data_IF_879117998468
#
_entry.id   IF_879117998468
#
_cell.length_a   1.000
_cell.length_b   1.000
_cell.length_c   1.000
_cell.angle_alpha   90.00
_cell.angle_beta   90.00
_cell.angle_gamma   90.00
#
_symmetry.space_group_name_H-M   'P 1'
#
loop_
_entity.id
_entity.type
_entity.pdbx_description
1 polymer ?
#
# COMPACT_ATOMS: atom_id res chain seq x y z
N UNK A 1 -2.30 0.10 9.43
CA UNK A 1 -3.59 1.08 9.36
C UNK A 1 -4.09 1.02 7.61
N UNK A 2 -2.89 2.09 7.22
CA UNK A 2 -2.91 2.19 5.63
C UNK A 2 -0.99 2.82 5.79
N UNK A 3 -0.52 2.55 3.79
CA UNK A 3 0.67 3.33 3.96
C UNK A 3 0.93 4.58 3.44
N UNK A 4 -0.08 5.64 3.75
CA UNK A 4 -0.16 6.53 3.59
C UNK A 4 0.58 7.30 4.99
N UNK A 5 0.74 6.59 6.10
CA UNK A 5 1.79 6.73 6.99
C UNK A 5 1.53 8.07 7.81
N UNK A 6 0.22 8.32 7.92
CA UNK A 6 0.30 9.96 8.10
C UNK A 6 0.96 10.01 9.57
N UNK A 7 1.01 11.09 10.03
CA UNK A 7 1.74 11.93 11.27
C UNK A 7 0.51 12.20 12.06
N UNK A 8 0.59 11.28 13.84
CA UNK A 8 -0.58 10.95 14.34
C UNK A 8 -0.08 12.26 15.93
N UNK A 9 -0.63 12.32 16.44
CA UNK A 9 -0.42 13.14 18.15
C UNK A 9 -1.57 12.28 18.63
N UNK A 10 -1.24 10.96 19.82
CA UNK A 10 -1.82 10.18 20.77
C UNK A 10 -1.57 10.64 21.69
N UNK A 11 -2.98 11.37 22.37
CA UNK A 11 -3.24 12.21 23.91
C UNK A 11 -3.80 10.85 24.94
N UNK A 12 -3.15 10.61 26.08
CA UNK A 12 -3.40 10.18 27.41
C UNK A 12 -3.96 10.32 28.61
N UNK A 13 -4.74 10.20 29.00
CA UNK A 13 -4.76 10.46 30.25
C UNK A 13 -5.26 9.14 31.13
N UNK A 14 -5.06 9.04 32.52
CA UNK A 14 -4.69 7.89 33.29
C UNK A 14 -4.15 6.16 32.58
N UNK A 15 -3.38 6.58 32.35
CA UNK A 15 -2.32 5.43 31.33
C UNK A 15 -2.91 4.82 30.21
N UNK A 16 -4.19 5.82 29.54
CA UNK A 16 -5.37 5.33 28.59
C UNK A 16 -5.04 6.24 27.35
N UNK A 17 -5.33 5.88 25.92
CA UNK A 17 -5.62 6.60 25.27
C UNK A 17 -6.97 7.01 25.09
N UNK A 18 -7.36 8.60 24.99
CA UNK A 18 -8.54 9.21 25.11
C UNK A 18 -9.00 9.85 23.88
N UNK A 19 -7.70 10.42 23.06
CA UNK A 19 -7.99 10.76 21.98
C UNK A 19 -6.68 10.65 20.58
N UNK A 20 -7.07 10.91 19.25
CA UNK A 20 -5.88 11.01 18.61
C UNK A 20 -6.13 12.02 17.65
N UNK A 21 -5.40 12.81 17.38
CA UNK A 21 -4.80 13.84 16.26
C UNK A 21 -3.99 13.93 15.30
N UNK A 22 -4.00 14.49 14.19
CA UNK A 22 -3.26 14.46 13.19
C UNK A 22 -2.03 15.65 13.54
N UNK A 23 -0.39 15.52 13.76
CA UNK A 23 0.67 16.14 13.55
C UNK A 23 0.63 17.02 12.81
N UNK A 24 0.31 18.30 12.63
CA UNK A 24 0.06 19.50 12.11
C UNK A 24 1.41 20.06 11.10
N UNK A 25 2.82 19.30 11.86
CA UNK A 25 4.20 19.30 11.84
C UNK A 25 4.15 18.06 10.24
N UNK A 26 3.50 17.10 9.93
CA UNK A 26 3.42 15.84 9.44
C UNK A 26 3.51 16.96 7.68
N UNK A 27 4.47 16.76 7.15
CA UNK A 27 5.19 17.61 5.92
C UNK A 27 3.92 17.07 4.80
N UNK A 28 3.25 15.34 4.63
CA UNK A 28 2.55 14.92 3.65
C UNK A 28 0.68 14.91 4.38
N UNK A 29 0.28 14.95 5.59
CA UNK A 29 -0.77 15.24 6.18
C UNK A 29 -0.89 16.21 6.62
N UNK A 30 -0.82 17.03 7.16
CA UNK A 30 -0.65 18.26 7.87
C UNK A 30 -1.50 18.49 9.05
N UNK A 31 -1.57 17.61 9.99
CA UNK A 31 -2.51 17.58 10.70
C UNK A 31 -3.70 16.91 10.26
N UNK A 32 -3.95 16.20 9.14
CA UNK A 32 -5.51 15.99 8.68
C UNK A 32 -5.10 13.98 8.88
N UNK A 33 -6.47 13.71 9.49
CA UNK A 33 -6.50 12.25 10.10
C UNK A 33 -7.57 11.60 9.66
N UNK A 34 -8.27 10.36 9.20
CA UNK A 34 -9.30 9.36 8.78
C UNK A 34 -9.91 8.71 10.16
N UNK A 35 -11.09 7.97 9.42
CA UNK A 35 -11.43 7.00 10.75
C UNK A 35 -10.42 6.52 11.18
N UNK A 36 -9.79 5.88 10.37
CA UNK A 36 -8.94 4.66 10.93
C UNK A 36 -7.77 5.24 11.86
N UNK A 37 -7.59 6.20 12.00
CA UNK A 37 -6.13 6.60 12.78
C UNK A 37 -7.22 7.00 14.28
N UNK A 38 -8.27 7.63 14.07
CA UNK A 38 -9.33 8.20 14.75
C UNK A 38 -9.38 6.71 16.52
N UNK A 39 -9.76 5.78 15.57
CA UNK A 39 -10.12 4.63 16.01
C UNK A 39 -9.28 3.91 16.24
N UNK A 40 -7.70 4.00 16.74
CA UNK A 40 -6.91 3.39 17.09
C UNK A 40 -6.79 2.64 18.56
N UNK A 41 -7.53 3.39 19.67
CA UNK A 41 -7.83 3.24 20.85
C UNK A 41 -8.70 1.73 20.71
N UNK A 42 -9.34 1.88 20.01
CA UNK A 42 -10.39 0.53 20.14
C UNK A 42 -9.44 -0.90 19.37
N UNK A 43 -9.15 -0.49 18.61
CA UNK A 43 -7.63 -1.82 18.20
C UNK A 43 -7.04 -2.23 19.23
N UNK A 44 -6.32 -0.92 20.36
CA UNK A 44 -5.34 -1.47 21.38
C UNK A 44 -6.57 -2.09 22.34
N UNK A 45 -7.13 -1.58 22.76
CA UNK A 45 -8.15 -2.21 23.56
C UNK A 45 -8.93 -3.24 23.63
N UNK A 46 -8.95 -3.70 21.84
CA UNK A 46 -9.92 -4.42 21.60
C UNK A 46 -9.81 -6.14 22.40
N UNK A 47 -11.32 -6.43 23.19
CA UNK A 47 -11.32 -7.46 24.10
C UNK A 47 -11.32 -8.63 23.33
N UNK A 48 -10.77 -8.76 21.94
CA UNK A 48 -10.56 -9.69 21.09
C UNK A 48 -9.01 -10.00 20.60
N UNK A 49 -8.43 -8.88 21.32
CA UNK A 49 -6.90 -8.96 21.34
C UNK A 49 -6.25 -10.34 21.60
N UNK A 50 -5.31 -10.82 21.13
CA UNK A 50 -4.80 -11.87 21.65
C UNK A 50 -3.25 -11.60 22.69
N UNK A 51 -3.44 -11.18 23.82
CA UNK A 51 -2.17 -11.65 24.51
C UNK A 51 -1.17 -12.30 25.10
N UNK A 52 -1.96 -13.00 24.81
CA UNK A 52 -0.73 -14.65 24.85
C UNK A 52 -0.68 -15.58 23.64
N UNK A 53 0.81 -16.32 23.32
CA UNK A 53 0.78 -17.25 22.26
C UNK A 53 -0.58 -18.80 22.62
N UNK A 54 -1.28 -18.48 21.77
CA UNK A 54 -2.36 -19.78 21.30
C UNK A 54 -1.63 -21.17 20.60
N UNK A 55 -1.65 -22.42 21.15
CA UNK A 55 -1.57 -23.63 20.41
C UNK A 55 -2.92 -24.20 19.93
N UNK A 56 -2.54 -24.97 18.75
CA UNK A 56 -3.59 -25.90 18.13
C UNK A 56 -4.09 -27.24 19.03
N UNK A 57 -4.64 -27.59 19.50
CA UNK A 57 -4.86 -28.87 20.10
C UNK A 57 -5.96 -29.81 19.29
N UNK A 58 -5.94 -31.36 19.41
CA UNK A 58 -7.17 -32.27 19.56
C UNK A 58 -8.31 -31.29 20.04
N UNK A 59 -8.28 -30.86 21.01
CA UNK A 59 -9.28 -30.48 22.07
C UNK A 59 -10.04 -28.61 21.50
N UNK A 60 -8.89 -27.80 21.23
CA UNK A 60 -9.67 -26.26 20.70
C UNK A 60 -7.95 -25.78 20.68
N UNK A 61 -8.04 -24.62 21.32
CA UNK A 61 -7.05 -23.59 21.08
C UNK A 61 -6.51 -23.44 22.72
N UNK A 62 -5.29 -23.24 22.93
CA UNK A 62 -5.07 -23.47 24.50
C UNK A 62 -3.52 -22.35 24.60
N UNK A 63 -3.81 -21.76 25.82
CA UNK A 63 -2.81 -20.71 25.77
C UNK A 63 -1.31 -21.56 26.39
N UNK A 64 -0.44 -20.99 26.20
CA UNK A 64 1.15 -21.79 26.20
C UNK A 64 2.01 -20.66 26.78
N UNK A 65 2.71 -20.31 27.27
CA UNK A 65 3.95 -19.91 27.29
C UNK A 65 5.05 -18.99 26.37
N UNK A 66 5.31 -17.69 26.27
CA UNK A 66 5.94 -17.18 25.10
C UNK A 66 7.47 -18.22 24.53
N UNK A 67 8.39 -18.75 25.79
CA UNK A 67 9.40 -19.20 25.59
C UNK A 67 8.85 -20.68 25.07
N UNK A 68 8.07 -21.23 25.85
CA UNK A 68 7.43 -22.78 25.22
C UNK A 68 7.26 -22.71 23.67
N UNK A 69 6.17 -21.43 22.94
CA UNK A 69 5.69 -21.35 21.81
C UNK A 69 7.15 -21.06 21.38
N UNK A 70 8.20 -20.54 21.64
CA UNK A 70 9.00 -20.04 20.36
C UNK A 70 10.07 -21.34 20.80
N UNK A 71 10.42 -22.02 21.47
CA UNK A 71 11.03 -23.61 21.33
C UNK A 71 10.72 -24.45 20.44
N UNK A 72 9.23 -24.62 20.76
CA UNK A 72 8.38 -25.71 19.73
C UNK A 72 8.32 -25.35 18.42
N UNK A 73 7.96 -23.80 17.93
CA UNK A 73 8.32 -23.62 17.07
C UNK A 73 9.58 -23.86 15.85
N UNK A 74 10.65 -23.48 16.79
CA UNK A 74 12.17 -23.84 16.94
C UNK A 74 12.68 -25.30 16.11
N UNK A 75 12.47 -26.15 17.04
CA UNK A 75 12.16 -27.47 17.10
C UNK A 75 11.55 -28.13 15.96
N UNK A 76 10.56 -27.40 15.68
CA UNK A 76 9.48 -27.83 14.85
C UNK A 76 10.02 -27.58 12.76
N UNK A 77 11.03 -26.07 12.75
CA UNK A 77 11.22 -25.72 12.04
C UNK A 77 12.74 -26.72 11.09
N UNK A 78 13.55 -26.96 12.92
CA UNK A 78 14.71 -28.02 12.67
C UNK A 78 14.45 -29.15 11.99
N UNK A 79 13.43 -29.71 12.47
CA UNK A 79 12.97 -31.26 11.80
C UNK A 79 12.55 -31.34 11.14
N UNK A 80 11.69 -30.26 10.24
CA UNK A 80 10.95 -29.98 8.32
C UNK A 80 12.01 -29.60 7.72
N UNK A 81 13.05 -28.87 8.03
CA UNK A 81 13.96 -28.58 7.10
C UNK A 81 15.53 -29.79 7.58
N UNK A 82 15.61 -30.73 8.21
CA UNK A 82 16.47 -31.61 8.71
C UNK A 82 15.94 -32.80 7.39
N UNK A 83 14.42 -32.99 7.52
CA UNK A 83 14.02 -34.17 6.64
C UNK A 83 14.00 -33.61 5.33
N UNK A 84 13.45 -32.56 4.68
CA UNK A 84 12.56 -31.87 3.65
C UNK A 84 13.59 -30.56 2.76
N UNK A 85 15.05 -30.42 3.75
CA UNK A 85 15.90 -29.46 3.15
C UNK A 85 15.05 -27.68 3.30
N UNK A 86 16.08 -27.20 3.47
CA UNK A 86 16.02 -25.51 3.71
C UNK A 86 14.86 -24.70 3.13
N UNK A 87 14.40 -25.41 1.84
CA UNK A 87 13.13 -24.93 0.75
C UNK A 87 11.70 -25.55 1.23
N UNK A 88 11.87 -26.32 2.47
CA UNK A 88 10.25 -26.42 3.19
C UNK A 88 9.80 -25.60 4.03
N UNK A 89 10.74 -24.77 4.65
CA UNK A 89 10.15 -24.22 5.47
C UNK A 89 10.06 -22.10 4.95
N UNK A 90 8.86 -21.58 4.40
CA UNK A 90 8.58 -20.18 3.72
C UNK A 90 8.59 -19.32 4.97
N UNK A 91 8.84 -18.12 4.99
CA UNK A 91 8.36 -17.16 5.22
C UNK A 91 7.66 -16.06 4.59
N UNK A 92 5.86 -16.22 5.22
CA UNK A 92 5.39 -15.12 4.89
C UNK A 92 4.98 -13.85 5.72
N UNK A 93 4.80 -12.45 4.93
CA UNK A 93 4.31 -11.20 5.86
C UNK A 93 3.46 -10.89 5.26
N UNK A 94 2.59 -10.02 6.24
CA UNK A 94 1.36 -9.09 5.52
C UNK A 94 1.93 -7.69 5.85
N UNK A 95 1.11 -6.79 5.83
CA UNK A 95 1.61 -5.20 5.19
C UNK A 95 2.29 -4.45 6.30
N UNK A 96 1.51 -5.48 7.95
CA UNK A 96 2.00 -4.62 8.92
C UNK A 96 3.02 -4.87 9.08
N UNK A 97 4.16 -5.52 8.91
CA UNK A 97 5.44 -5.75 8.76
C UNK A 97 6.32 -5.35 7.70
N UNK A 98 5.90 -4.86 6.37
CA UNK A 98 6.18 -4.31 5.52
C UNK A 98 6.43 -3.21 5.50
N UNK A 99 6.61 -2.35 6.42
CA UNK A 99 6.84 -0.82 6.81
C UNK A 99 8.41 -0.55 7.42
N UNK A 100 9.43 -0.43 6.58
CA UNK A 100 10.78 0.04 6.82
C UNK A 100 11.53 -1.44 7.51
N UNK A 101 12.42 -1.16 8.59
CA UNK A 101 13.53 -2.17 9.09
C UNK A 101 12.70 -3.65 9.48
N UNK A 102 11.61 -3.40 10.05
CA UNK A 102 10.61 -4.67 10.00
C UNK A 102 10.55 -5.81 8.92
N UNK A 103 11.00 -5.47 7.84
CA UNK A 103 10.89 -6.36 6.54
C UNK A 103 12.40 -6.79 6.36
N UNK A 104 12.91 -6.07 6.44
CA UNK A 104 14.64 -6.58 6.70
C UNK A 104 15.18 -7.37 7.61
N UNK A 105 14.32 -7.48 9.04
CA UNK A 105 14.61 -8.43 9.98
C UNK A 105 13.49 -9.79 9.51
N UNK A 106 12.77 -9.77 8.79
CA UNK A 106 12.09 -11.06 8.52
C UNK A 106 12.87 -11.87 7.21
N UNK A 107 13.75 -10.30 6.34
CA UNK A 107 14.51 -11.24 5.29
C UNK A 107 15.89 -11.79 6.25
N UNK A 108 16.54 -11.14 7.26
CA UNK A 108 17.48 -11.49 7.80
C UNK A 108 17.30 -12.76 7.98
N UNK A 109 16.05 -13.30 8.87
CA UNK A 109 15.59 -14.41 9.59
C UNK A 109 15.39 -15.20 8.40
N UNK A 110 14.74 -15.26 7.53
CA UNK A 110 15.02 -16.03 6.22
C UNK A 110 16.06 -16.60 5.15
N UNK A 111 17.35 -15.46 5.37
CA UNK A 111 18.81 -16.16 4.91
C UNK A 111 19.77 -16.77 5.70
N UNK A 112 19.08 -16.67 7.45
CA UNK A 112 19.25 -17.09 8.37
C UNK A 112 19.33 -18.59 8.40
N UNK A 113 17.67 -19.00 8.37
CA UNK A 113 17.42 -19.84 8.16
C UNK A 113 17.59 -20.91 6.56
N UNK A 114 18.69 -20.27 5.41
CA UNK A 114 19.01 -21.02 4.35
C UNK A 114 17.87 -21.00 3.62
N UNK A 115 16.38 -20.49 3.28
CA UNK A 115 15.60 -20.69 3.04
C UNK A 115 15.37 -19.10 1.98
N UNK A 116 15.30 -19.97 0.76
CA UNK A 116 14.59 -18.82 -0.34
C UNK A 116 12.92 -18.14 -0.48
N UNK A 117 12.41 -19.31 0.38
CA UNK A 117 11.18 -19.21 0.38
C UNK A 117 10.47 -18.14 0.99
N UNK A 118 10.62 -16.80 0.55
CA UNK A 118 9.93 -15.62 1.08
C UNK A 118 8.70 -14.67 0.20
N UNK A 119 7.56 -14.57 0.59
CA UNK A 119 6.43 -14.25 0.05
C UNK A 119 5.50 -13.52 0.86
N UNK A 120 5.41 -12.32 0.61
CA UNK A 120 4.44 -11.20 0.76
C UNK A 120 3.37 -10.71 0.12
N UNK A 121 2.25 -10.03 1.32
CA UNK A 121 1.28 -9.95 0.53
C UNK A 121 1.40 -8.70 -1.03
N UNK A 122 2.60 -8.26 -0.87
CA UNK A 122 3.11 -7.26 -2.11
C UNK A 122 2.83 -8.01 -3.33
N UNK A 123 3.13 -9.20 -3.79
CA UNK A 123 2.76 -9.88 -4.85
C UNK A 123 0.87 -9.71 -5.14
N UNK A 124 0.30 -9.25 -4.55
CA UNK A 124 -0.96 -9.40 -4.71
C UNK A 124 -1.82 -7.41 -4.95
N UNK A 125 -0.28 -6.75 -4.02
CA UNK A 125 -0.89 -5.29 -3.53
C UNK A 125 -0.67 -4.54 -4.69
N UNK A 126 1.05 -4.48 -4.50
CA UNK A 126 1.50 -3.45 -5.82
C UNK A 126 2.56 -3.87 -7.00
N UNK A 127 3.02 -5.07 -6.32
CA UNK A 127 3.72 -5.31 -7.67
C UNK A 127 4.29 -5.19 -8.94
N UNK A 128 2.95 -5.87 -9.29
CA UNK A 128 2.50 -5.73 -10.82
C UNK A 128 2.55 -4.46 -11.28
N UNK A 129 2.05 -3.82 -10.73
CA UNK A 129 1.92 -1.99 -11.75
C UNK A 129 3.77 -1.43 -11.14
N UNK A 130 4.29 -1.88 -10.06
CA UNK A 130 5.72 -1.45 -9.96
C UNK A 130 6.90 -2.09 -10.69
N UNK A 131 6.84 -3.34 -11.41
CA UNK A 131 7.41 -4.25 -12.32
C UNK A 131 6.88 -3.34 -13.91
N UNK A 132 5.87 -3.28 -14.07
CA UNK A 132 5.44 -2.59 -15.43
C UNK A 132 6.03 -0.70 -15.56
N UNK A 133 6.17 -0.38 -14.17
CA UNK A 133 6.84 1.17 -13.81
C UNK A 133 8.51 0.87 -14.30
N UNK A 134 8.88 -0.09 -13.45
CA UNK A 134 10.58 -0.18 -12.99
C UNK A 134 10.85 -0.75 -14.88
N UNK A 135 10.55 -1.76 -15.68
CA UNK A 135 10.06 -2.37 -16.81
C UNK A 135 11.16 -1.33 -17.39
N UNK A 136 9.88 -0.09 -17.82
CA UNK A 136 10.11 0.93 -18.93
C UNK A 136 10.72 2.00 -18.52
N UNK A 137 10.78 2.94 -17.34
CA UNK A 137 11.47 3.74 -16.56
C UNK A 137 12.61 3.54 -15.76
N UNK A 138 12.73 1.75 -15.38
CA UNK A 138 13.90 1.89 -14.13
C UNK A 138 13.67 2.46 -12.94
N UNK A 139 12.24 2.54 -12.53
CA UNK A 139 11.89 3.26 -11.33
C UNK A 139 10.55 3.50 -11.37
N UNK A 140 9.98 3.72 -10.03
CA UNK A 140 8.40 3.55 -9.70
C UNK A 140 8.04 5.44 -9.61
N UNK A 141 7.36 5.68 -10.40
CA UNK A 141 7.45 7.67 -10.72
C UNK A 141 6.45 7.96 -8.89
N UNK A 142 6.75 9.13 -8.41
CA UNK A 142 5.88 9.78 -7.89
C UNK A 142 5.74 11.25 -8.62
N UNK A 143 4.28 11.36 -8.52
CA UNK A 143 3.52 12.20 -9.40
C UNK A 143 3.59 13.53 -8.88
N UNK A 144 4.19 14.83 -9.31
CA UNK A 144 3.83 15.95 -8.99
C UNK A 144 2.53 16.46 -8.96
N UNK A 145 1.91 16.06 -7.75
CA UNK A 145 0.17 16.42 -7.75
C UNK A 145 -0.06 17.81 -7.60
N UNK A 146 0.90 19.04 -7.31
CA UNK A 146 0.55 20.05 -6.83
C UNK A 146 0.80 21.03 -7.46
N UNK A 147 1.82 20.80 -8.84
CA UNK A 147 2.21 21.55 -10.19
C UNK A 147 1.35 21.16 -11.24
N UNK A 148 0.83 19.96 -11.26
CA UNK A 148 -0.35 19.15 -12.17
C UNK A 148 -1.17 20.21 -12.70
N UNK A 149 -1.45 20.32 -14.17
CA UNK A 149 -2.21 21.07 -14.64
C UNK A 149 -3.44 20.22 -14.90
N UNK A 150 -2.97 18.89 -15.51
CA UNK A 150 -4.12 18.10 -15.91
C UNK A 150 -3.78 16.55 -14.80
N UNK A 151 -4.69 16.19 -14.18
CA UNK A 151 -5.01 15.24 -13.17
C UNK A 151 -5.31 13.94 -13.52
N UNK A 152 -5.29 12.77 -13.82
CA UNK A 152 -5.86 11.36 -14.29
C UNK A 152 -5.63 10.51 -13.17
N UNK A 153 -6.89 10.35 -12.16
CA UNK A 153 -7.49 9.05 -11.40
C UNK A 153 -7.57 7.71 -12.08
N UNK A 154 -7.09 7.02 -12.17
CA UNK A 154 -7.19 6.02 -12.84
C UNK A 154 -7.28 4.55 -12.12
N UNK A 155 -8.46 3.96 -12.14
CA UNK A 155 -9.30 2.62 -10.84
C UNK A 155 -8.55 2.93 -9.53
N UNK A 156 -8.89 4.20 -8.95
CA UNK A 156 -8.17 4.47 -7.77
C UNK A 156 -9.57 5.45 -6.83
N UNK A 157 -9.36 5.19 -5.82
CA UNK A 157 -10.49 6.02 -5.04
C UNK A 157 -10.28 6.61 -3.58
N UNK A 158 -8.91 7.48 -3.89
CA UNK A 158 -7.90 8.49 -2.95
C UNK A 158 -9.03 9.31 -1.81
N UNK A 159 -9.74 9.14 -1.63
CA UNK A 159 -10.98 10.25 -0.87
C UNK A 159 -11.08 9.07 0.40
N UNK A 160 -11.21 7.69 -0.22
CA UNK A 160 -11.23 6.48 1.42
C UNK A 160 -10.07 5.97 1.26
N UNK A 161 -9.05 5.56 0.23
CA UNK A 161 -8.02 4.84 0.53
C UNK A 161 -6.74 5.92 0.61
N UNK A 162 -6.75 6.61 0.09
CA UNK A 162 -5.22 7.58 0.50
C UNK A 162 -5.73 9.29 0.70
N UNK A 163 -6.05 9.17 1.35
CA UNK A 163 -6.92 10.78 2.36
C UNK A 163 -5.81 11.86 1.49
N UNK A 164 -4.36 11.58 1.81
CA UNK A 164 -3.27 12.52 1.97
C UNK A 164 -3.62 13.03 0.17
N UNK A 165 -3.23 11.91 -0.64
CA UNK A 165 -3.32 12.57 -2.22
C UNK A 165 -4.43 12.94 -2.35
N UNK A 166 -5.99 12.76 -1.71
CA UNK A 166 -6.80 13.23 -2.50
C UNK A 166 -7.12 14.85 -1.74
N UNK A 167 -6.07 15.28 -0.75
CA UNK A 167 -6.13 16.19 -0.71
C UNK A 167 -5.25 17.47 -1.10
N UNK A 168 -4.12 15.99 -2.03
CA UNK A 168 -3.52 17.17 -3.12
C UNK A 168 -4.05 16.93 -4.52
N UNK A 169 -5.01 16.91 -4.66
CA UNK A 169 -5.43 16.57 -5.57
C UNK A 169 -6.97 17.99 -6.22
N UNK A 170 -7.34 17.96 -4.53
CA UNK A 170 -8.32 19.07 -4.52
C UNK A 170 -7.60 20.79 -4.24
N UNK A 171 -6.08 20.46 -4.01
CA UNK A 171 -5.58 21.80 -4.00
C UNK A 171 -5.25 22.16 -5.38
N UNK A 172 -4.05 20.81 -6.20
CA UNK A 172 -4.23 21.25 -7.05
C UNK A 172 -5.45 21.94 -8.22
N UNK A 173 -6.60 21.40 -8.05
CA UNK A 173 -7.78 21.53 -8.74
C UNK A 173 -8.02 23.19 -8.08
N UNK A 174 -7.78 23.79 -6.86
CA UNK A 174 -8.17 25.26 -6.39
C UNK A 174 -7.17 25.73 -7.64
N UNK A 175 -5.99 25.36 -7.85
CA UNK A 175 -5.25 26.63 -8.66
C UNK A 175 -5.54 26.12 -10.37
N UNK A 176 -6.99 25.30 -11.01
CA UNK A 176 -7.02 25.31 -12.04
C UNK A 176 -7.46 23.52 -12.18
N UNK A 177 -6.17 22.85 -11.71
CA UNK A 177 -5.88 21.78 -12.40
C UNK A 177 -7.22 20.64 -13.10
N UNK A 178 -7.02 20.06 -14.51
CA UNK A 178 -8.51 19.59 -14.38
C UNK A 178 -8.39 18.01 -14.24
N UNK A 179 -9.76 17.60 -13.61
CA UNK A 179 -9.13 16.56 -12.92
C UNK A 179 -9.89 15.33 -13.93
N UNK A 180 -9.78 14.30 -13.87
CA UNK A 180 -10.48 13.30 -14.88
C UNK A 180 -10.13 11.60 -14.21
N UNK A 181 -11.21 11.33 -13.76
CA UNK A 181 -11.35 9.93 -13.32
C UNK A 181 -11.97 8.88 -14.37
N UNK A 182 -10.93 7.89 -14.21
CA UNK A 182 -11.35 6.49 -14.99
C UNK A 182 -11.84 5.28 -13.94
N UNK A 183 -12.71 5.67 -13.95
CA UNK A 183 -13.23 4.08 -13.22
C UNK A 183 -14.68 3.72 -13.35
N UNK A 184 -14.80 2.02 -13.33
CA UNK A 184 -15.78 1.73 -13.42
C UNK A 184 -17.30 1.96 -12.39
N UNK A 185 -16.72 2.38 -11.26
CA UNK A 185 -17.87 3.01 -10.31
C UNK A 185 -17.79 4.65 -10.43
N UNK A 186 -18.72 4.88 -10.46
CA UNK A 186 -18.75 6.00 -9.77
C UNK A 186 -18.46 6.77 -8.24
N UNK A 187 -17.38 6.86 -8.08
CA UNK A 187 -17.03 6.88 -6.83
C UNK A 187 -17.20 8.64 -6.56
N UNK A 188 -16.56 8.74 -4.87
CA UNK A 188 -16.69 10.20 -4.00
C UNK A 188 -16.01 11.66 -5.02
N UNK A 189 -14.70 10.80 -5.40
CA UNK A 189 -13.78 11.57 -6.33
C UNK A 189 -14.28 11.86 -7.60
N UNK A 190 -14.96 10.45 -7.87
CA UNK A 190 -14.99 10.77 -9.61
C UNK A 190 -16.34 11.75 -9.86
N UNK A 191 -17.69 11.77 -8.78
CA UNK A 191 -18.41 13.45 -8.82
C UNK A 191 -17.80 14.39 -8.72
N UNK A 192 -16.25 14.32 -8.62
CA UNK A 192 -16.00 15.66 -8.15
C UNK A 192 -15.41 16.03 -9.89
N UNK A 193 -15.22 15.08 -10.64
CA UNK A 193 -14.29 14.96 -11.93
C UNK A 193 -14.33 16.02 -12.98
N UNK A 194 -14.09 16.80 -13.75
CA UNK A 194 -14.36 17.61 -14.92
C UNK A 194 -14.62 16.29 -15.92
N UNK A 195 -13.98 15.33 -16.08
CA UNK A 195 -14.69 14.09 -16.84
C UNK A 195 -14.56 12.98 -16.12
N UNK A 196 -15.40 11.99 -15.81
CA UNK A 196 -15.59 10.62 -15.48
C UNK A 196 -16.20 10.01 -16.77
N UNK A 197 -14.79 8.87 -16.97
CA UNK A 197 -15.18 8.24 -17.78
C UNK A 197 -15.16 6.54 -17.52
N UNK A 198 -16.31 6.43 -17.55
CA UNK A 198 -16.89 5.13 -17.03
C UNK A 198 -16.78 3.85 -17.72
N UNK A 199 -14.93 3.33 -17.51
CA UNK A 199 -14.80 1.77 -18.05
C UNK A 199 -15.79 0.66 -18.00
N UNK A 200 -15.50 -0.23 -18.25
CA UNK A 200 -15.77 -1.97 -18.15
C UNK A 200 -14.60 -2.14 -17.39
N UNK A 201 -14.98 -3.12 -16.29
CA UNK A 201 -14.07 -3.56 -15.78
C UNK A 201 -13.14 -4.17 -16.85
N UNK A 202 -11.78 -4.60 -16.35
CA UNK A 202 -10.94 -4.79 -17.31
C UNK A 202 -10.52 -4.75 -18.55
N UNK A 203 -10.82 -3.65 -19.03
CA UNK A 203 -11.11 -2.58 -20.34
C UNK A 203 -10.07 -1.46 -20.39
N UNK A 204 -9.38 -1.62 -19.25
CA UNK A 204 -8.48 -0.39 -18.98
C UNK A 204 -7.27 -0.14 -20.30
N UNK A 205 -6.64 -1.55 -20.51
CA UNK A 205 -5.63 -1.81 -21.33
C UNK A 205 -6.21 -0.85 -22.76
N UNK A 206 -7.63 -1.30 -23.64
CA UNK A 206 -7.53 -0.98 -24.64
C UNK A 206 -8.27 0.48 -24.65
N UNK A 207 -8.98 1.19 -23.50
CA UNK A 207 -8.73 2.81 -23.41
C UNK A 207 -7.12 3.08 -23.62
N UNK A 208 -6.54 2.73 -22.54
CA UNK A 208 -5.20 3.54 -22.53
C UNK A 208 -4.36 3.51 -23.97
N UNK A 209 -4.30 1.72 -25.01
CA UNK A 209 -4.19 1.55 -26.21
C UNK A 209 -4.97 2.72 -27.09
N UNK A 210 -5.83 2.71 -26.91
CA UNK A 210 -6.72 4.12 -27.96
C UNK A 210 -6.37 5.70 -27.64
N UNK A 211 -6.30 5.61 -26.21
CA UNK A 211 -5.75 6.90 -26.01
C UNK A 211 -4.30 7.33 -26.77
N UNK A 212 -3.35 6.33 -26.55
CA UNK A 212 -2.05 6.19 -26.79
C UNK A 212 -2.63 6.88 -28.95
N UNK A 213 -2.96 5.88 -29.48
CA UNK A 213 -3.45 5.77 -30.51
C UNK A 213 -3.84 7.33 -31.05
N UNK A 214 -4.27 7.79 -30.32
CA UNK A 214 -4.88 9.26 -30.30
C UNK A 214 -3.47 10.30 -30.53
N UNK A 215 -3.42 10.29 -29.11
CA UNK A 215 -1.90 11.24 -28.91
C UNK A 215 -0.80 11.24 -30.34
N UNK A 216 -0.26 10.04 -31.05
CA UNK A 216 0.70 10.17 -31.84
C UNK A 216 0.05 10.40 -32.98
N UNK A 217 -1.16 9.83 -33.62
CA UNK A 217 -2.11 10.49 -34.50
C UNK A 217 -2.02 12.03 -34.77
N UNK A 218 -2.87 12.87 -33.75
CA UNK A 218 -2.52 13.71 -33.44
C UNK A 218 -1.43 14.83 -33.07
N UNK A 219 0.01 14.26 -33.24
CA UNK A 219 1.25 14.61 -32.58
C UNK A 219 0.92 15.81 -31.18
N UNK A 220 0.08 15.07 -30.26
CA UNK A 220 -0.18 15.93 -28.98
C UNK A 220 1.15 15.20 -28.19
N UNK A 221 2.06 14.36 -28.42
CA UNK A 221 2.87 14.41 -27.73
C UNK A 221 4.21 15.49 -27.57
N UNK A 222 5.16 15.33 -26.31
CA UNK A 222 6.32 15.91 -26.62
C UNK A 222 7.63 15.30 -27.39
N UNK A 223 7.29 15.92 -28.67
CA UNK A 223 8.44 15.64 -29.43
C UNK A 223 10.01 15.19 -29.25
N UNK A 224 10.23 16.49 -28.34
CA UNK A 224 11.51 16.56 -28.07
C UNK A 224 11.86 15.52 -26.77
N UNK A 225 11.06 15.26 -26.13
CA UNK A 225 11.31 14.45 -25.00
C UNK A 225 11.22 13.11 -25.64
N UNK A 226 10.24 12.50 -26.82
CA UNK A 226 10.60 11.48 -27.46
C UNK A 226 11.66 11.23 -28.18
N UNK A 227 11.69 12.39 -29.11
CA UNK A 227 13.05 12.10 -29.92
C UNK A 227 14.61 11.46 -28.92
N UNK A 228 14.90 12.23 -27.63
CA UNK A 228 16.25 12.34 -26.92
C UNK A 228 15.95 11.38 -26.05
N UNK A 229 15.15 11.16 -25.29
CA UNK A 229 14.48 10.04 -24.09
C UNK A 229 14.15 8.87 -24.16
N UNK A 230 13.23 8.47 -25.40
CA UNK A 230 12.55 7.36 -25.49
C UNK A 230 13.39 6.23 -26.85
N UNK A 231 12.71 5.27 -26.39
CA UNK A 231 13.13 3.87 -27.19
C UNK A 231 12.00 3.26 -27.72
N UNK A 232 12.23 3.07 -29.41
CA UNK A 232 11.26 2.11 -30.08
C UNK A 232 9.60 2.83 -29.98
N UNK A 233 9.67 4.08 -30.44
CA UNK A 233 8.72 5.38 -30.72
C UNK A 233 7.70 4.64 -32.13
#
# INVERSE_FOLDING_TARGET
MCDERCGIIINFADGRIVDVTGSKNHPISKGRTCVKARVIGDYVYSPQRLLKPLKKTNKGWEEIDLDRALDEIAEKIKCIQSKYGNKSVGVWKGEAIGFNQQEDYARRFAHAQQTPTYLSNNTQCSMSRKLGYISIRGHYPAPDVLNSKCIVIWGANPMHSAAPLANMVMEARKKGAKLIVIDPKCSSIAMKADIFAQVKPATDGALALGLINRIICNKWYDEDFVANYTLGF
#
